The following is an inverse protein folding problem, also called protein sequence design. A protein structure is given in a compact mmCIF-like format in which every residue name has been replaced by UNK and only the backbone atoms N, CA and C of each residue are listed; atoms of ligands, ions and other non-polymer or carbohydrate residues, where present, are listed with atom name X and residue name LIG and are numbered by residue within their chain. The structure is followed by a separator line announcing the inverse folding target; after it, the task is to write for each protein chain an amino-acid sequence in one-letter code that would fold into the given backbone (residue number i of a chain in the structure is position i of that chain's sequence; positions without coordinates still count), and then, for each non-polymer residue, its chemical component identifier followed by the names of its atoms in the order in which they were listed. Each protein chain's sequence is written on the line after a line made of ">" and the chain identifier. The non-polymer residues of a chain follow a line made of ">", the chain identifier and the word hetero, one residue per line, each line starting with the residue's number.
data_IF_734178527775
#
_entry.id   IF_734178527775
#
_cell.length_a   1.000
_cell.length_b   1.000
_cell.length_c   1.000
_cell.angle_alpha   90.00
_cell.angle_beta   90.00
_cell.angle_gamma   90.00
#
_symmetry.space_group_name_H-M   'P 1'
#
loop_
_entity.id
_entity.type
_entity.pdbx_description
1 polymer ?
#
# COMPACT_ATOMS: atom_id res chain seq x y z
N UNK A 1 -15.34 -8.40 -33.53
CA UNK A 1 -15.37 -10.02 -32.61
C UNK A 1 -14.07 -10.23 -32.78
N UNK A 2 -13.79 -11.08 -31.82
CA UNK A 2 -13.34 -10.67 -30.32
C UNK A 2 -12.45 -11.94 -30.21
N UNK A 3 -11.75 -11.68 -29.27
CA UNK A 3 -10.92 -12.57 -28.30
C UNK A 3 -8.94 -12.65 -28.94
N UNK A 4 -8.12 -11.93 -28.04
CA UNK A 4 -6.65 -12.44 -27.73
C UNK A 4 -7.13 -12.36 -26.37
N UNK A 5 -7.47 -13.20 -25.75
CA UNK A 5 -7.01 -13.37 -24.20
C UNK A 5 -5.73 -12.76 -24.23
N UNK A 6 -5.38 -12.16 -23.43
CA UNK A 6 -4.05 -11.95 -22.37
C UNK A 6 -4.08 -12.54 -21.15
N UNK A 7 -4.25 -13.97 -21.51
CA UNK A 7 -4.10 -15.18 -20.48
C UNK A 7 -2.20 -14.91 -20.30
N UNK A 8 -1.48 -14.08 -19.31
CA UNK A 8 -0.67 -14.03 -18.27
C UNK A 8 -0.62 -15.13 -17.59
N UNK A 9 -0.59 -16.38 -17.39
CA UNK A 9 -0.13 -17.43 -16.81
C UNK A 9 1.16 -17.23 -16.01
N UNK A 10 0.92 -17.49 -14.77
CA UNK A 10 1.36 -18.57 -13.45
C UNK A 10 2.47 -18.18 -13.53
N UNK A 11 3.14 -17.25 -12.70
CA UNK A 11 4.61 -17.42 -11.98
C UNK A 11 4.12 -17.92 -10.34
N UNK A 12 4.76 -18.50 -9.76
CA UNK A 12 4.53 -19.21 -7.82
C UNK A 12 4.26 -17.82 -7.19
N UNK A 13 3.69 -17.02 -7.19
CA UNK A 13 3.81 -15.61 -6.47
C UNK A 13 2.68 -14.89 -6.05
N UNK A 14 2.39 -15.64 -4.85
CA UNK A 14 1.38 -14.43 -4.05
C UNK A 14 -0.09 -14.57 -4.44
N UNK A 15 -0.81 -14.21 -3.23
CA UNK A 15 -2.23 -13.76 -3.76
C UNK A 15 -2.46 -12.71 -4.08
N UNK A 16 -1.09 -11.68 -4.88
CA UNK A 16 -1.42 -10.83 -5.19
C UNK A 16 -0.48 -10.17 -6.20
N UNK A 17 -0.64 -9.09 -7.10
CA UNK A 17 0.43 -9.18 -8.14
C UNK A 17 1.69 -8.22 -7.14
N UNK A 18 2.62 -7.79 -8.10
CA UNK A 18 3.64 -7.16 -7.25
C UNK A 18 3.37 -5.79 -7.51
N UNK A 19 3.43 -4.90 -6.28
CA UNK A 19 3.00 -3.39 -6.57
C UNK A 19 4.03 -2.85 -7.19
N UNK A 20 3.99 -1.82 -7.77
CA UNK A 20 4.90 -0.83 -8.53
C UNK A 20 4.15 0.31 -8.59
N UNK A 21 4.90 1.79 -7.86
CA UNK A 21 4.68 3.04 -8.10
C UNK A 21 5.21 3.34 -10.01
N UNK A 22 4.49 4.13 -10.24
CA UNK A 22 4.65 4.87 -11.59
C UNK A 22 4.29 6.02 -11.42
N UNK A 23 4.64 6.44 -13.12
CA UNK A 23 5.02 8.78 -12.56
C UNK A 23 3.01 8.79 -12.39
N UNK A 24 1.95 8.50 -12.56
CA UNK A 24 0.71 8.64 -12.50
C UNK A 24 0.41 8.19 -11.24
N UNK A 25 1.35 8.12 -10.42
CA UNK A 25 0.97 7.81 -8.44
C UNK A 25 1.13 8.56 -7.86
N UNK A 26 -0.02 9.16 -7.59
CA UNK A 26 -0.74 10.58 -6.55
C UNK A 26 0.06 10.15 -5.29
N UNK A 27 1.36 11.38 -4.77
CA UNK A 27 1.41 11.64 -3.49
C UNK A 27 0.81 12.30 -2.90
N UNK A 28 0.33 11.86 -1.73
CA UNK A 28 -0.59 12.61 -0.43
C UNK A 28 0.19 12.57 0.67
N UNK A 29 -0.25 13.72 1.30
CA UNK A 29 0.16 13.67 2.60
C UNK A 29 -0.94 14.16 4.05
N UNK A 30 -1.23 13.37 5.06
CA UNK A 30 -2.01 13.97 6.19
C UNK A 30 -1.38 14.13 7.17
N UNK A 31 -1.57 14.95 8.15
CA UNK A 31 -0.53 15.14 9.38
C UNK A 31 -1.71 14.68 10.34
N UNK A 32 -1.65 13.39 11.82
CA UNK A 32 -2.13 13.40 12.95
C UNK A 32 -1.58 13.88 13.81
N UNK A 33 -2.29 13.63 15.13
CA UNK A 33 -1.62 13.83 16.65
C UNK A 33 -0.61 12.80 16.77
N UNK A 34 -0.98 11.63 16.36
CA UNK A 34 -0.25 10.68 17.28
C UNK A 34 0.03 9.62 15.84
N UNK A 35 0.90 8.79 16.28
CA UNK A 35 1.43 7.26 15.63
C UNK A 35 -0.44 6.32 15.86
N UNK A 36 -0.55 6.32 16.66
CA UNK A 36 -1.94 5.65 16.78
C UNK A 36 -3.00 6.18 16.20
N UNK A 37 -3.17 7.88 16.00
CA UNK A 37 -4.47 7.74 14.84
C UNK A 37 -4.21 7.72 13.49
N UNK A 38 -2.64 7.89 13.16
CA UNK A 38 -2.68 7.45 12.23
C UNK A 38 -2.76 6.12 11.28
N UNK A 39 -2.50 5.36 12.43
CA UNK A 39 -2.65 3.39 12.03
C UNK A 39 -4.12 2.70 12.00
N UNK A 40 -4.74 4.51 13.24
CA UNK A 40 -6.46 3.43 13.27
C UNK A 40 -7.03 3.78 11.89
N UNK A 41 -6.75 5.27 11.16
CA UNK A 41 -7.07 5.17 10.19
C UNK A 41 -6.78 4.52 8.72
N UNK A 42 -5.39 4.28 8.80
CA UNK A 42 -5.13 3.36 7.57
C UNK A 42 -5.86 1.87 7.87
N UNK A 43 -5.61 1.03 9.22
CA UNK A 43 -6.31 -0.06 9.59
C UNK A 43 -7.92 -0.30 9.09
N UNK A 44 -8.66 1.07 8.96
CA UNK A 44 -10.12 1.28 8.56
C UNK A 44 -10.04 1.20 7.35
N UNK A 45 -8.83 1.81 6.15
CA UNK A 45 -8.92 1.58 5.13
C UNK A 45 -8.79 -0.19 4.96
N UNK A 46 -7.27 -0.67 5.13
CA UNK A 46 -6.67 -1.97 4.85
C UNK A 46 -7.67 -3.27 4.97
N UNK A 47 -8.74 -2.47 6.29
CA UNK A 47 -10.08 -3.56 6.48
C UNK A 47 -9.55 -4.71 7.34
N UNK A 48 -11.01 -6.01 7.93
CA UNK A 48 -10.28 -6.91 8.68
C UNK A 48 -9.81 -7.68 8.11
N UNK A 49 -8.93 -8.88 8.73
CA UNK A 49 -8.23 -9.70 8.38
C UNK A 49 -7.21 -9.47 7.57
N UNK A 50 -6.40 -8.99 7.47
CA UNK A 50 -5.42 -8.28 6.27
C UNK A 50 -4.34 -8.90 6.27
N UNK A 51 -3.80 -9.71 4.82
CA UNK A 51 -2.92 -10.07 4.21
C UNK A 51 -1.25 -9.59 4.44
N UNK A 52 -0.41 -10.61 5.12
CA UNK A 52 1.14 -10.01 5.20
C UNK A 52 1.57 -10.46 4.03
N UNK A 53 2.37 -9.75 3.28
CA UNK A 53 2.74 -9.84 2.14
C UNK A 53 4.51 -9.60 2.26
N UNK A 54 4.87 -9.56 3.24
CA UNK A 54 6.03 -9.55 3.21
C UNK A 54 6.40 -7.59 3.27
N UNK A 55 8.08 -7.17 3.57
CA UNK A 55 8.48 -5.99 3.43
C UNK A 55 7.74 -5.16 4.12
N UNK A 56 7.26 -5.25 5.18
CA UNK A 56 6.67 -4.69 6.30
C UNK A 56 4.99 -4.20 5.62
N UNK A 57 4.53 -4.39 4.66
CA UNK A 57 3.17 -4.69 3.72
C UNK A 57 1.83 -5.33 4.20
N UNK A 58 1.18 -4.71 4.60
CA UNK A 58 0.06 -5.79 4.73
C UNK A 58 -1.35 -5.17 3.51
N UNK A 59 -1.53 -6.40 3.09
CA UNK A 59 -2.48 -6.06 2.25
C UNK A 59 -4.05 -6.35 2.68
N UNK A 60 -5.39 -5.12 2.08
CA UNK A 60 -6.54 -5.79 2.37
C UNK A 60 -6.99 -6.93 1.40
N UNK A 61 -8.10 -7.66 1.85
CA UNK A 61 -8.21 -8.89 1.58
C UNK A 61 -8.61 -8.70 -0.49
N UNK A 62 -9.39 -7.92 -0.73
CA UNK A 62 -9.59 -7.18 -1.79
C UNK A 62 -8.49 -6.71 -2.97
N UNK A 63 -7.14 -6.97 -2.24
CA UNK A 63 -6.22 -5.95 -2.78
C UNK A 63 -5.81 -4.61 -3.62
N UNK A 64 -6.91 -3.69 -2.92
CA UNK A 64 -6.93 -2.32 -3.52
C UNK A 64 -6.17 -1.50 -2.20
N UNK A 65 -6.16 -2.03 -1.08
CA UNK A 65 -5.56 -0.95 0.20
C UNK A 65 -4.02 -1.85 0.56
N UNK A 66 -2.77 -1.07 0.67
CA UNK A 66 -1.81 -1.67 1.50
C UNK A 66 -1.39 -0.73 2.17
N UNK A 67 -0.82 -0.96 3.50
CA UNK A 67 -0.31 -0.59 4.69
C UNK A 67 1.08 -0.70 4.36
N UNK A 68 2.34 -0.07 4.61
CA UNK A 68 3.39 -0.24 4.76
C UNK A 68 4.32 0.68 5.70
N UNK A 69 5.04 -0.06 6.63
CA UNK A 69 5.81 0.65 7.38
C UNK A 69 7.08 0.04 7.77
N UNK A 70 8.28 0.90 6.86
CA UNK A 70 9.30 0.57 7.14
C UNK A 70 10.16 0.76 8.38
N UNK A 71 11.01 0.30 9.00
CA UNK A 71 11.65 0.96 10.78
C UNK A 71 12.30 2.32 10.27
N UNK A 72 12.92 2.60 9.06
CA UNK A 72 13.19 3.96 8.57
C UNK A 72 12.58 5.19 8.60
N UNK A 73 11.19 4.55 8.27
CA UNK A 73 10.36 5.32 7.84
C UNK A 73 9.26 6.25 9.70
N UNK A 74 9.33 4.87 10.37
CA UNK A 74 9.02 4.78 11.56
C UNK A 74 9.40 6.13 12.36
N UNK A 75 11.00 6.04 12.21
CA UNK A 75 11.78 6.69 12.75
C UNK A 75 12.03 7.95 12.40
N UNK A 76 11.21 8.75 11.16
CA UNK A 76 11.60 9.75 10.55
C UNK A 76 13.00 9.37 9.89
N UNK A 77 12.95 9.11 8.67
CA UNK A 77 14.78 9.14 8.01
C UNK A 77 14.80 10.40 7.61
N UNK A 78 16.08 10.17 8.27
CA UNK A 78 17.65 11.13 8.56
C UNK A 78 16.75 12.68 9.05
N UNK A 79 15.88 13.34 8.56
CA UNK A 79 15.48 14.30 9.48
C UNK A 79 13.94 14.47 9.05
N UNK A 80 13.73 13.47 8.37
CA UNK A 80 11.77 13.81 7.79
C UNK A 80 11.31 13.37 9.39
N UNK A 81 9.41 13.60 9.14
CA UNK A 81 8.77 13.64 9.89
C UNK A 81 8.41 12.05 9.84
N UNK A 82 8.23 11.23 11.39
CA UNK A 82 7.63 9.75 11.35
C UNK A 82 6.23 10.05 10.48
N UNK A 83 6.31 8.27 9.80
CA UNK A 83 5.27 8.38 8.97
C UNK A 83 4.80 7.43 8.61
N UNK A 84 3.50 6.23 8.01
CA UNK A 84 3.10 5.36 7.54
C UNK A 84 2.92 5.75 6.17
N UNK A 85 2.61 4.61 5.39
CA UNK A 85 2.44 4.51 4.03
C UNK A 85 0.71 3.94 3.88
N UNK A 86 0.05 4.72 3.52
CA UNK A 86 -1.06 4.11 2.97
C UNK A 86 -1.50 3.82 1.56
N UNK A 87 -1.28 3.23 0.65
CA UNK A 87 -0.91 2.82 -0.68
C UNK A 87 -2.84 2.81 -0.92
N UNK A 88 -2.98 3.13 -2.36
CA UNK A 88 -4.31 2.55 -3.31
C UNK A 88 -3.66 2.15 -4.15
N UNK A 89 -4.40 1.06 -4.29
CA UNK A 89 -3.58 -0.07 -5.52
C UNK A 89 -4.83 -0.57 -6.52
N UNK A 90 -4.53 -0.88 -7.83
CA UNK A 90 -5.18 -1.71 -8.95
C UNK A 90 -4.84 -3.06 -8.37
N UNK A 91 -6.17 -3.67 -8.05
CA UNK A 91 -5.66 -4.92 -7.47
C UNK A 91 -5.64 -6.13 -8.68
N UNK A 92 -5.69 -5.93 -10.23
CA UNK A 92 -5.30 -6.59 -10.84
C UNK A 92 -3.95 -5.96 -11.35
N UNK A 93 -3.45 -5.08 -11.45
CA UNK A 93 -1.87 -5.14 -12.20
C UNK A 93 -0.78 -4.45 -10.98
N UNK A 94 -1.77 -4.00 -9.46
CA UNK A 94 -0.55 -3.80 -8.94
C UNK A 94 0.04 -2.22 -8.35
N UNK A 95 -0.28 -1.65 -9.74
CA UNK A 95 -0.23 -0.07 -10.21
C UNK A 95 -0.49 0.35 -8.65
N UNK A 96 0.30 1.22 -8.32
CA UNK A 96 -0.32 2.32 -6.96
C UNK A 96 -0.20 3.68 -7.76
N UNK A 97 -2.12 3.68 -7.25
CA UNK A 97 -2.79 4.93 -7.86
C UNK A 97 -2.38 6.06 -6.78
N UNK A 98 -2.57 5.49 -5.34
CA UNK A 98 -2.43 6.68 -4.63
C UNK A 98 -1.06 6.47 -3.35
N UNK A 99 -0.60 7.28 -2.86
CA UNK A 99 0.32 6.84 -1.91
C UNK A 99 0.44 8.09 -0.48
N UNK A 100 -0.16 7.51 0.27
CA UNK A 100 -0.85 8.61 1.34
C UNK A 100 0.32 8.35 2.28
N UNK A 101 1.02 9.43 2.60
CA UNK A 101 2.28 9.69 3.64
C UNK A 101 1.57 10.09 5.09
N UNK A 102 0.99 9.42 6.15
CA UNK A 102 0.40 9.56 7.24
C UNK A 102 1.65 9.85 8.42
N UNK A 103 1.44 11.09 8.82
CA UNK A 103 2.95 11.94 9.49
C UNK A 103 2.45 12.02 11.19
N UNK A 104 2.75 11.63 11.95
CA UNK A 104 2.55 12.38 13.54
C UNK A 104 4.06 13.20 14.21
#
# INVERSE_FOLDING_TARGET
>A
MSDQDVFVHNSCGGKYPKDFQSNKTAQKGAKFNSQGEARSIARTKVGRDPVNIGDNKLRSQNGKWQYRSEPGELSGHGKGQPHIHLEKLDPITGEIIENWHLYW
#
